data_IF_087987752142
#
_entry.id   IF_087987752142
#
_cell.length_a   1.000
_cell.length_b   1.000
_cell.length_c   1.000
_cell.angle_alpha   90.00
_cell.angle_beta   90.00
_cell.angle_gamma   90.00
#
_symmetry.space_group_name_H-M   'P 1'
#
loop_
_entity.id
_entity.type
_entity.pdbx_description
1 polymer ?
#
# COMPACT_ATOMS: atom_id res chain seq x y z
N UNK A 1 24.87 14.05 -0.33
CA UNK A 1 25.33 13.11 0.05
C UNK A 1 23.69 12.34 0.36
N UNK A 2 22.98 11.52 0.13
CA UNK A 2 21.65 11.29 -0.22
C UNK A 2 21.34 10.95 1.84
N UNK A 3 19.94 10.55 1.54
CA UNK A 3 19.12 10.62 2.80
C UNK A 3 20.05 8.78 3.78
N UNK A 4 19.86 9.01 5.30
CA UNK A 4 20.15 8.03 5.83
C UNK A 4 19.09 6.63 6.10
N UNK A 5 18.99 5.84 5.31
CA UNK A 5 18.19 4.69 5.42
C UNK A 5 18.06 3.46 6.19
N UNK A 6 17.19 3.12 7.17
CA UNK A 6 17.11 1.57 7.14
C UNK A 6 15.56 1.50 6.99
N UNK A 7 15.63 -0.08 6.76
CA UNK A 7 14.30 -1.25 6.21
C UNK A 7 14.36 -1.98 7.19
N UNK A 8 13.04 -2.55 7.89
CA UNK A 8 12.86 -3.59 8.39
C UNK A 8 11.57 -4.52 8.28
N UNK A 9 11.32 -5.12 8.42
CA UNK A 9 10.34 -5.76 8.29
C UNK A 9 10.06 -6.53 6.83
N UNK A 10 8.96 -7.27 6.44
CA UNK A 10 8.58 -7.53 4.76
C UNK A 10 6.66 -7.98 5.00
N UNK A 11 6.23 -8.03 3.77
CA UNK A 11 4.65 -7.97 3.88
C UNK A 11 3.98 -7.42 5.08
N UNK A 12 4.46 -6.04 5.48
CA UNK A 12 3.53 -5.52 6.56
C UNK A 12 2.28 -4.81 6.10
N UNK A 13 1.57 -4.89 4.73
CA UNK A 13 0.41 -4.74 3.85
C UNK A 13 -0.67 -6.39 4.22
N UNK A 14 -0.48 -6.78 5.59
CA UNK A 14 -1.36 -7.86 5.44
C UNK A 14 -3.10 -7.44 6.25
N UNK A 15 -2.77 -6.46 6.70
CA UNK A 15 -3.96 -5.68 7.94
C UNK A 15 -3.87 -6.05 9.09
N UNK A 16 -2.97 -6.56 9.61
CA UNK A 16 -2.59 -7.11 11.15
C UNK A 16 -1.97 -5.96 11.46
N UNK A 17 -1.88 -5.63 13.29
CA UNK A 17 -0.84 -4.67 13.53
C UNK A 17 0.43 -5.30 13.83
N UNK A 18 1.15 -4.47 13.28
CA UNK A 18 2.55 -4.55 13.51
C UNK A 18 3.53 -3.23 14.57
N UNK A 19 4.26 -3.45 15.10
CA UNK A 19 4.92 -2.53 16.08
C UNK A 19 6.20 -2.26 15.53
N UNK A 20 6.32 -0.50 15.14
CA UNK A 20 7.58 -0.08 14.99
C UNK A 20 8.14 0.39 16.10
N UNK A 21 9.37 0.36 16.27
CA UNK A 21 10.35 1.35 17.50
C UNK A 21 11.34 1.72 16.48
N UNK A 22 11.53 2.74 16.59
CA UNK A 22 13.15 3.50 16.22
C UNK A 22 13.68 4.37 17.80
N UNK A 23 15.18 3.56 17.65
CA UNK A 23 15.97 4.20 18.78
C UNK A 23 17.30 4.90 18.07
N UNK A 24 17.10 6.14 18.17
CA UNK A 24 18.32 7.27 17.96
C UNK A 24 19.66 7.40 18.84
N UNK A 25 20.70 7.93 19.07
CA UNK A 25 21.99 7.63 19.79
C UNK A 25 23.14 8.50 19.30
N UNK A 26 22.91 9.93 19.37
CA UNK A 26 23.93 10.56 18.62
C UNK A 26 23.85 10.13 16.57
N UNK A 27 24.52 9.14 15.96
CA UNK A 27 24.90 8.52 15.34
C UNK A 27 24.24 7.31 14.55
N UNK A 28 24.39 6.70 16.24
CA UNK A 28 23.56 5.34 15.84
C UNK A 28 22.26 5.38 15.78
N UNK A 29 21.70 4.67 15.06
CA UNK A 29 20.09 4.47 14.41
C UNK A 29 19.95 2.66 15.29
N UNK A 30 18.27 2.38 15.49
CA UNK A 30 18.18 0.98 15.18
C UNK A 30 16.59 1.47 14.93
N UNK A 31 16.19 0.28 14.12
CA UNK A 31 14.68 0.22 13.89
C UNK A 31 14.21 -1.18 13.86
N UNK A 32 13.25 -1.15 15.38
CA UNK A 32 13.02 -2.92 14.83
C UNK A 32 11.28 -2.44 14.69
N UNK A 33 10.84 -3.75 13.85
CA UNK A 33 9.79 -3.77 13.53
C UNK A 33 9.35 -4.80 14.03
N UNK A 34 8.21 -5.29 14.90
CA UNK A 34 8.27 -6.63 15.68
C UNK A 34 9.11 -7.30 16.41
N UNK A 35 9.66 -8.45 15.76
CA UNK A 35 10.89 -8.99 16.31
C UNK A 35 12.41 -8.74 15.41
N UNK A 36 11.92 -8.25 14.50
CA UNK A 36 12.98 -7.78 13.76
C UNK A 36 13.99 -6.49 13.70
N UNK A 37 15.37 -6.30 13.94
CA UNK A 37 15.52 -4.99 14.69
C UNK A 37 17.01 -5.36 13.21
N UNK A 38 17.29 -4.20 12.99
CA UNK A 38 18.14 -3.54 12.01
C UNK A 38 18.82 -2.35 12.51
N UNK A 39 19.86 -1.86 12.56
CA UNK A 39 20.65 -1.23 13.10
C UNK A 39 21.77 -0.62 11.82
N UNK A 40 21.91 1.16 11.94
CA UNK A 40 22.35 1.58 11.38
C UNK A 40 23.29 2.64 11.58
N UNK A 41 24.33 3.35 10.91
CA UNK A 41 25.36 4.64 11.35
C UNK A 41 25.34 5.50 10.83
N UNK A 42 24.74 6.55 11.11
CA UNK A 42 24.59 7.87 9.88
C UNK A 42 26.24 8.35 9.88
N UNK A 43 25.79 8.84 8.06
CA UNK A 43 27.25 9.26 7.67
C UNK A 43 27.40 10.56 7.89
N UNK A 44 28.61 11.58 8.24
CA UNK A 44 28.85 13.06 8.93
C UNK A 44 28.82 13.41 9.58
N UNK A 45 29.17 14.31 10.31
CA UNK A 45 29.58 15.28 11.15
C UNK A 45 27.91 15.26 12.18
N UNK A 46 26.74 16.05 11.19
CA UNK A 46 26.14 16.12 12.18
C UNK A 46 24.80 15.24 12.91
N UNK A 47 24.08 15.91 13.55
CA UNK A 47 23.86 14.81 14.68
C UNK A 47 22.70 15.62 15.19
N UNK A 48 22.39 16.78 15.29
CA UNK A 48 21.36 17.60 15.42
C UNK A 48 19.97 17.46 14.74
N UNK A 49 18.57 17.37 15.30
CA UNK A 49 17.56 17.47 14.58
C UNK A 49 16.55 18.19 14.56
N UNK A 50 16.23 19.37 14.50
CA UNK A 50 15.09 20.13 14.15
C UNK A 50 13.72 19.96 13.79
N UNK A 51 12.84 20.08 14.62
CA UNK A 51 11.44 20.04 13.82
C UNK A 51 10.11 20.84 15.06
N UNK A 52 9.58 20.75 14.12
CA UNK A 52 8.58 21.73 14.92
C UNK A 52 7.16 21.23 15.52
N UNK A 53 6.65 20.03 14.08
CA UNK A 53 5.62 19.11 14.20
C UNK A 53 5.57 17.56 14.31
N UNK A 54 5.05 16.78 15.20
CA UNK A 54 5.37 15.44 14.84
C UNK A 54 3.83 15.28 13.61
N UNK A 55 4.00 14.83 12.52
CA UNK A 55 2.86 14.76 11.93
C UNK A 55 2.67 13.13 11.49
N UNK A 56 1.05 12.92 11.29
CA UNK A 56 0.75 11.46 11.08
C UNK A 56 -0.59 11.56 10.09
N UNK A 57 -0.52 10.66 8.91
CA UNK A 57 -1.29 10.66 8.05
C UNK A 57 -1.29 11.57 6.88
N UNK A 58 -0.99 12.60 6.63
CA UNK A 58 -0.50 13.13 5.35
C UNK A 58 0.78 14.12 6.11
N UNK A 59 1.70 14.18 5.35
CA UNK A 59 2.71 15.57 5.44
C UNK A 59 2.22 16.60 4.65
N UNK A 60 2.34 17.66 5.88
CA UNK A 60 1.66 19.11 5.21
C UNK A 60 3.24 20.00 5.57
N UNK A 61 4.00 19.65 5.79
CA UNK A 61 5.31 20.53 5.71
C UNK A 61 5.95 20.50 4.54
N UNK A 62 6.15 20.91 3.38
CA UNK A 62 6.60 20.27 2.28
C UNK A 62 7.90 21.22 1.62
N UNK A 63 8.37 22.17 2.17
CA UNK A 63 9.28 23.16 1.86
C UNK A 63 10.63 22.86 1.16
N UNK A 64 11.09 21.48 1.55
CA UNK A 64 12.64 21.43 2.11
C UNK A 64 12.19 19.40 1.19
N UNK A 65 11.44 19.21 0.87
CA UNK A 65 11.32 17.73 0.21
C UNK A 65 10.97 17.62 -1.12
N UNK A 66 11.84 16.94 -1.99
CA UNK A 66 11.82 16.82 -3.67
C UNK A 66 10.11 15.70 -3.56
N UNK A 67 10.08 14.47 -2.62
CA UNK A 67 9.41 13.58 -3.03
C UNK A 67 8.50 13.50 -1.53
N UNK A 68 7.48 13.91 -1.82
CA UNK A 68 6.64 13.01 -0.62
C UNK A 68 5.85 12.20 -0.54
N UNK A 69 6.16 11.29 0.97
CA UNK A 69 5.22 9.83 0.58
C UNK A 69 3.62 10.08 0.40
N UNK A 70 3.32 8.95 0.00
CA UNK A 70 2.18 8.84 0.19
C UNK A 70 0.63 8.91 1.27
N UNK A 71 -0.59 9.39 1.24
CA UNK A 71 -1.10 9.65 2.46
C UNK A 71 -1.17 8.27 3.04
N UNK A 72 -1.40 8.16 4.40
CA UNK A 72 -1.98 6.94 4.96
C UNK A 72 -3.04 6.32 5.24
N UNK A 73 -3.59 5.22 4.65
CA UNK A 73 -4.85 4.48 4.96
C UNK A 73 -4.54 3.54 5.65
N UNK A 74 -5.55 3.51 7.14
CA UNK A 74 -5.23 2.34 7.79
C UNK A 74 -5.17 2.97 9.60
N UNK A 75 -4.86 2.65 10.01
CA UNK A 75 -5.36 2.80 11.67
C UNK A 75 -3.91 3.06 12.09
N UNK A 76 -3.56 3.57 13.37
CA UNK A 76 -2.47 3.98 13.92
C UNK A 76 -2.77 4.00 16.10
N UNK A 77 -2.31 3.32 16.07
CA UNK A 77 -2.49 3.27 17.82
C UNK A 77 -0.59 3.56 18.78
N UNK A 78 -1.22 4.20 19.39
CA UNK A 78 0.21 3.68 20.39
C UNK A 78 1.72 5.27 20.37
N UNK A 79 1.40 6.11 19.34
CA UNK A 79 2.49 6.77 18.91
C UNK A 79 2.90 7.40 20.42
N UNK A 80 3.84 7.13 20.50
CA UNK A 80 4.90 7.73 21.44
C UNK A 80 6.25 8.22 21.13
N UNK A 81 6.49 9.50 21.32
CA UNK A 81 7.71 10.47 21.15
C UNK A 81 8.58 10.73 22.30
N UNK A 82 9.43 10.17 22.56
CA UNK A 82 10.03 10.31 23.73
C UNK A 82 9.35 10.45 25.16
N UNK A 83 8.48 9.71 25.13
CA UNK A 83 7.87 9.19 25.83
C UNK A 83 6.41 9.74 26.11
N UNK A 84 5.80 10.99 25.26
CA UNK A 84 4.94 11.08 25.32
C UNK A 84 3.87 10.89 24.46
N UNK A 85 3.06 10.13 25.27
CA UNK A 85 1.94 8.99 24.33
C UNK A 85 0.51 10.32 23.36
N UNK A 86 1.51 10.73 22.14
CA UNK A 86 0.45 11.88 21.06
C UNK A 86 -1.20 11.68 20.99
N UNK A 87 -1.22 10.55 20.76
CA UNK A 87 -2.54 10.43 20.31
C UNK A 87 -3.43 10.25 21.36
N UNK A 88 -2.73 9.72 22.49
CA UNK A 88 -3.95 9.48 23.85
C UNK A 88 -4.50 10.61 24.15
N UNK A 89 -2.80 11.43 24.73
CA UNK A 89 -3.25 13.14 25.00
C UNK A 89 -4.18 13.87 24.18
N UNK A 90 -4.02 13.93 23.46
CA UNK A 90 -5.11 14.29 22.00
C UNK A 90 -6.51 13.70 22.13
N UNK A 91 -6.96 12.84 22.39
CA UNK A 91 -7.88 12.19 22.48
C UNK A 91 -8.69 12.59 23.83
N UNK A 92 -7.61 12.81 25.08
CA UNK A 92 -8.24 12.62 26.17
C UNK A 92 -8.21 14.51 26.56
N UNK A 93 -8.05 15.19 25.57
CA UNK A 93 -7.85 16.34 25.58
C UNK A 93 -6.48 17.04 26.51
N UNK A 94 -5.80 16.27 27.09
CA UNK A 94 -5.29 16.73 27.63
C UNK A 94 -3.59 18.21 27.19
N UNK A 95 -3.90 17.88 25.56
CA UNK A 95 -2.69 19.30 24.73
C UNK A 95 -3.77 19.87 24.44
N UNK A 96 -3.79 21.14 24.19
CA UNK A 96 -4.58 21.85 23.47
C UNK A 96 -3.60 22.36 21.92
N UNK A 97 -2.21 21.93 21.73
CA UNK A 97 -1.77 21.91 20.32
C UNK A 97 -2.11 20.48 19.71
N UNK A 98 -3.20 19.70 19.60
CA UNK A 98 -2.90 18.84 18.44
C UNK A 98 -4.30 18.98 17.47
N UNK A 99 -3.70 19.43 16.10
CA UNK A 99 -4.59 19.60 14.90
C UNK A 99 -5.04 17.91 14.58
N UNK A 100 -6.21 18.09 14.20
CA UNK A 100 -6.58 16.69 13.51
C UNK A 100 -7.85 16.63 12.33
N UNK A 101 -7.63 15.84 11.39
CA UNK A 101 -9.08 16.04 10.62
C UNK A 101 -9.18 14.15 10.96
N UNK A 102 -8.79 13.37 11.59
CA UNK A 102 -8.56 11.43 11.85
C UNK A 102 -9.76 11.68 12.24
N UNK A 103 -10.28 10.16 12.92
CA UNK A 103 -11.33 9.73 13.80
C UNK A 103 -10.71 8.80 14.07
N UNK A 104 -10.75 8.81 15.25
CA UNK A 104 -10.70 7.88 16.60
C UNK A 104 -11.89 6.63 16.90
N UNK A 105 -10.67 5.45 17.16
CA UNK A 105 -11.93 4.48 16.82
C UNK A 105 -11.08 3.31 15.70
N UNK A 106 -11.50 2.03 15.59
CA UNK A 106 -11.26 1.03 14.58
C UNK A 106 -12.67 1.12 14.11
N UNK A 107 -12.68 0.88 12.70
CA UNK A 107 -13.68 0.74 11.28
C UNK A 107 -13.01 0.32 10.41
N UNK A 108 -13.79 -0.20 9.59
CA UNK A 108 -13.68 -0.58 7.76
C UNK A 108 -13.48 0.45 7.27
N UNK A 109 -12.86 1.04 6.36
CA UNK A 109 -12.26 2.06 6.01
C UNK A 109 -12.66 1.57 4.74
N UNK A 110 -13.25 2.57 3.78
CA UNK A 110 -12.84 2.57 2.22
C UNK A 110 -13.20 3.82 1.84
N UNK A 111 -11.48 4.41 1.24
CA UNK A 111 -11.40 5.32 1.22
C UNK A 111 -12.02 5.87 -0.61
N UNK A 112 -12.42 7.14 -0.09
CA UNK A 112 -12.61 7.85 -1.59
C UNK A 112 -13.47 7.19 -2.39
N UNK A 113 -14.43 6.28 -2.48
CA UNK A 113 -15.57 5.57 -3.30
C UNK A 113 -16.00 6.83 -4.32
N UNK A 114 -16.08 5.64 -5.65
CA UNK A 114 -16.10 6.59 -6.96
C UNK A 114 -17.07 5.42 -7.47
N UNK A 115 -18.33 5.97 -8.15
CA UNK A 115 -19.33 4.92 -8.79
C UNK A 115 -19.18 5.51 -10.31
N UNK A 116 -19.15 4.39 -10.68
CA UNK A 116 -19.18 3.92 -12.42
C UNK A 116 -20.94 3.56 -12.85
N UNK A 117 -21.34 4.62 -13.64
CA UNK A 117 -22.93 4.49 -13.53
C UNK A 117 -23.54 3.77 -14.91
N UNK A 118 -22.35 3.59 -15.59
CA UNK A 118 -22.97 2.65 -16.64
C UNK A 118 -21.60 1.80 -16.84
N UNK A 119 -21.18 0.82 -18.18
CA UNK A 119 -20.07 -0.61 -18.10
C UNK A 119 -19.55 0.53 -18.86
N UNK A 120 -19.82 1.68 -19.90
CA UNK A 120 -19.12 2.10 -20.44
C UNK A 120 -18.71 3.46 -19.83
N UNK A 121 -18.64 3.56 -19.16
CA UNK A 121 -18.00 4.59 -18.06
C UNK A 121 -16.50 3.85 -18.04
N UNK A 122 -15.34 4.91 -17.73
CA UNK A 122 -13.87 4.59 -17.26
C UNK A 122 -12.99 5.68 -17.22
N UNK A 123 -12.09 6.09 -16.61
CA UNK A 123 -11.10 7.11 -16.27
C UNK A 123 -9.75 6.02 -17.05
N UNK A 124 -9.42 7.43 -17.80
CA UNK A 124 -8.11 7.13 -17.59
C UNK A 124 -6.84 7.89 -16.84
N UNK A 125 -5.83 6.82 -16.58
CA UNK A 125 -4.79 7.40 -15.22
C UNK A 125 -3.57 7.63 -16.10
N UNK A 126 -2.75 8.20 -15.29
CA UNK A 126 -1.03 7.72 -15.86
C UNK A 126 -0.73 6.61 -15.69
N UNK A 127 0.28 6.00 -16.71
CA UNK A 127 0.80 4.16 -16.58
C UNK A 127 1.50 4.18 -15.17
N UNK A 128 0.95 2.70 -15.00
CA UNK A 128 1.30 1.72 -14.16
C UNK A 128 3.22 1.76 -14.17
N UNK A 129 3.68 2.38 -13.15
CA UNK A 129 4.97 2.51 -12.90
C UNK A 129 5.67 1.26 -11.97
N UNK A 130 5.42 0.22 -13.11
CA UNK A 130 5.18 -1.44 -12.28
C UNK A 130 6.76 -2.30 -12.72
N UNK A 131 8.19 -1.21 -12.69
CA UNK A 131 9.24 -1.91 -13.04
C UNK A 131 9.95 -2.82 -12.38
N UNK A 132 10.11 -2.84 -11.13
CA UNK A 132 10.75 -4.24 -10.67
C UNK A 132 9.85 -4.63 -9.79
N UNK A 133 8.98 -4.76 -8.76
CA UNK A 133 7.60 -4.84 -8.10
C UNK A 133 6.78 -3.91 -8.34
N UNK A 134 5.33 -4.38 -8.34
CA UNK A 134 3.91 -3.98 -8.77
C UNK A 134 3.23 -4.36 -6.84
N UNK A 135 2.14 -3.37 -7.30
CA UNK A 135 1.22 -3.69 -5.33
C UNK A 135 0.12 -2.58 -5.94
N UNK A 136 -0.81 -3.11 -6.41
CA UNK A 136 -2.05 -2.93 -6.56
C UNK A 136 -3.25 -3.37 -5.25
N UNK A 137 -3.92 -2.34 -4.82
CA UNK A 137 -4.83 -2.43 -3.98
C UNK A 137 -5.94 -1.57 -4.05
N UNK A 138 -7.06 -2.16 -4.28
CA UNK A 138 -8.57 -1.24 -4.79
C UNK A 138 -9.34 -2.09 -4.20
N UNK A 139 -10.70 -1.57 -3.92
CA UNK A 139 -11.59 -2.33 -2.95
C UNK A 139 -12.86 -2.13 -4.10
N UNK A 140 -13.53 -2.97 -4.61
CA UNK A 140 -15.07 -2.89 -5.18
C UNK A 140 -16.22 -3.36 -4.89
N UNK A 141 -16.98 -2.76 -5.18
CA UNK A 141 -19.05 -3.25 -4.63
C UNK A 141 -19.63 -3.14 -5.98
N UNK A 142 -20.17 -4.37 -6.30
CA UNK A 142 -21.17 -4.57 -7.89
C UNK A 142 -22.02 -5.24 -7.26
N UNK A 143 -23.13 -5.36 -8.49
CA UNK A 143 -24.27 -6.68 -8.30
C UNK A 143 -23.96 -7.23 -9.95
N UNK A 144 -23.04 -6.85 -10.95
CA UNK A 144 -23.03 -7.28 -12.28
C UNK A 144 -21.81 -8.60 -12.02
N UNK A 145 -21.90 -9.28 -12.55
CA UNK A 145 -21.02 -10.18 -12.76
C UNK A 145 -20.36 -10.47 -13.89
N UNK A 146 -19.81 -9.77 -14.28
CA UNK A 146 -18.80 -9.26 -15.48
C UNK A 146 -18.63 -7.92 -15.80
N UNK A 147 -17.65 -7.69 -15.91
CA UNK A 147 -16.82 -6.49 -16.14
C UNK A 147 -15.27 -6.15 -15.94
N UNK A 148 -14.82 -5.09 -16.52
CA UNK A 148 -13.56 -5.15 -16.53
C UNK A 148 -13.52 -4.12 -15.31
N UNK A 149 -12.19 -4.17 -14.59
CA UNK A 149 -11.91 -3.09 -13.98
C UNK A 149 -10.31 -2.33 -13.83
N UNK A 150 -9.52 -3.33 -14.21
CA UNK A 150 -8.81 -2.48 -14.95
C UNK A 150 -7.54 -2.69 -16.07
N UNK A 151 -7.03 -2.05 -17.03
CA UNK A 151 -6.05 -2.55 -18.06
C UNK A 151 -5.25 -1.34 -18.22
N UNK A 152 -4.13 -2.51 -18.20
CA UNK A 152 -2.91 -1.17 -18.73
C UNK A 152 -2.14 -2.16 -19.88
N UNK A 153 -1.69 -1.88 -20.91
CA UNK A 153 -0.63 -1.96 -22.03
C UNK A 153 0.96 -1.62 -21.99
N UNK A 154 1.58 -2.50 -22.35
CA UNK A 154 2.96 -1.97 -22.28
C UNK A 154 3.84 -1.62 -23.99
N UNK A 155 4.85 -2.30 -24.22
CA UNK A 155 5.43 -2.38 -25.50
C UNK A 155 5.47 -4.03 -25.83
N UNK A 156 5.12 -4.08 -26.92
CA UNK A 156 4.67 -5.23 -27.71
C UNK A 156 3.51 -6.16 -27.36
N UNK A 157 3.51 -7.12 -26.16
CA UNK A 157 2.44 -8.17 -25.96
C UNK A 157 2.09 -7.75 -24.51
N UNK A 158 2.86 -6.78 -23.93
CA UNK A 158 2.83 -7.13 -22.27
C UNK A 158 1.73 -6.40 -21.98
N UNK A 159 1.13 -6.60 -21.14
CA UNK A 159 -0.18 -6.34 -20.27
C UNK A 159 -1.18 -6.50 -19.11
N UNK A 160 -1.62 -5.79 -18.40
CA UNK A 160 -2.10 -6.31 -17.25
C UNK A 160 -3.79 -6.17 -17.02
N UNK A 161 -4.52 -6.99 -16.82
CA UNK A 161 -5.98 -6.76 -16.55
C UNK A 161 -6.43 -7.63 -15.42
N UNK A 162 -7.39 -6.78 -14.48
CA UNK A 162 -7.81 -7.27 -13.95
C UNK A 162 -9.48 -6.89 -13.89
N UNK A 163 -9.88 -8.38 -14.07
CA UNK A 163 -11.35 -8.46 -14.66
C UNK A 163 -12.66 -9.16 -13.68
N UNK A 164 -13.54 -8.50 -13.32
CA UNK A 164 -14.95 -10.13 -12.99
C UNK A 164 -15.39 -10.84 -14.05
N UNK A 165 -15.43 -12.07 -13.91
CA UNK A 165 -16.22 -13.05 -14.83
C UNK A 165 -16.95 -13.76 -14.20
N UNK A 166 -18.11 -13.93 -14.36
CA UNK A 166 -18.92 -14.75 -13.56
C UNK A 166 -19.47 -14.44 -12.19
N UNK A 167 -18.29 -13.29 -11.74
CA UNK A 167 -18.72 -12.89 -10.18
C UNK A 167 -17.17 -13.23 -9.30
N UNK A 168 -16.23 -13.74 -10.43
CA UNK A 168 -15.03 -14.25 -9.63
C UNK A 168 -13.80 -13.25 -10.21
N UNK A 169 -12.66 -12.89 -9.57
CA UNK A 169 -12.15 -12.37 -9.98
C UNK A 169 -10.88 -12.74 -10.64
N UNK A 170 -10.61 -12.18 -11.77
CA UNK A 170 -9.69 -12.80 -12.82
C UNK A 170 -8.12 -11.36 -12.35
N UNK A 171 -7.10 -12.24 -12.55
CA UNK A 171 -5.72 -11.14 -12.95
C UNK A 171 -5.37 -11.99 -13.93
N UNK A 172 -5.23 -11.41 -15.29
CA UNK A 172 -4.55 -11.78 -16.48
C UNK A 172 -3.55 -10.80 -16.89
N UNK A 173 -2.38 -11.03 -17.27
CA UNK A 173 -1.02 -10.86 -17.79
C UNK A 173 -0.09 -11.05 -18.67
N UNK A 174 0.39 -10.79 -19.65
CA UNK A 174 1.75 -11.16 -20.42
C UNK A 174 2.59 -10.33 -20.15
N UNK A 175 3.76 -10.99 -20.15
CA UNK A 175 5.09 -10.36 -19.54
C UNK A 175 6.47 -10.69 -20.66
N UNK A 176 5.70 -10.76 -21.67
CA UNK A 176 6.27 -11.18 -23.03
C UNK A 176 7.10 -13.16 -22.95
N UNK A 177 5.98 -13.64 -21.95
CA UNK A 177 6.22 -14.96 -22.24
C UNK A 177 4.86 -15.78 -22.59
N UNK A 178 3.59 -15.01 -22.89
CA UNK A 178 2.34 -15.65 -23.27
C UNK A 178 1.62 -15.17 -22.33
N UNK A 179 0.19 -15.05 -22.35
CA UNK A 179 -0.79 -14.48 -21.37
C UNK A 179 -1.03 -15.71 -20.52
N UNK A 180 -0.93 -15.43 -18.85
CA UNK A 180 -1.21 -16.17 -18.10
C UNK A 180 -2.71 -15.57 -17.15
N UNK A 181 -3.30 -16.64 -16.65
CA UNK A 181 -4.41 -16.46 -15.98
C UNK A 181 -4.05 -16.99 -14.51
N UNK A 182 -4.54 -15.95 -13.54
CA UNK A 182 -4.94 -16.11 -12.12
C UNK A 182 -6.53 -16.33 -11.65
N UNK A 183 -7.02 -17.37 -10.82
CA UNK A 183 -8.35 -17.10 -10.60
C UNK A 183 -8.19 -16.61 -9.30
N UNK A 184 -9.12 -16.05 -8.85
CA UNK A 184 -9.45 -15.22 -7.54
C UNK A 184 -10.14 -16.52 -6.50
N UNK A 185 -9.72 -16.92 -5.53
CA UNK A 185 -10.17 -17.72 -4.88
C UNK A 185 -11.15 -17.47 -3.61
N UNK A 186 -12.29 -17.00 -3.96
CA UNK A 186 -13.51 -16.94 -3.32
C UNK A 186 -14.45 -17.81 -3.33
N UNK A 187 -15.08 -18.24 -2.35
CA UNK A 187 -15.86 -19.61 -2.35
C UNK A 187 -17.57 -19.04 -3.10
N UNK A 188 -17.58 -17.86 -2.94
CA UNK A 188 -18.85 -17.46 -3.87
C UNK A 188 -18.70 -16.14 -4.74
N UNK A 189 -19.67 -15.89 -5.63
CA UNK A 189 -19.37 -14.48 -6.44
C UNK A 189 -19.48 -13.46 -5.47
N UNK A 190 -18.74 -12.60 -6.01
CA UNK A 190 -18.34 -11.27 -5.35
C UNK A 190 -18.91 -10.18 -5.88
N UNK A 191 -20.08 -10.43 -6.52
CA UNK A 191 -21.32 -9.70 -7.03
C UNK A 191 -22.85 -9.48 -6.39
N UNK A 192 -22.18 -9.40 -5.00
CA UNK A 192 -23.52 -9.29 -3.93
C UNK A 192 -23.59 -8.06 -3.22
N UNK A 193 -23.22 -6.98 -3.97
CA UNK A 193 -22.93 -5.84 -3.61
C UNK A 193 -22.69 -5.34 -2.05
N UNK A 194 -21.37 -6.09 -1.60
CA UNK A 194 -20.62 -6.04 -0.31
C UNK A 194 -19.58 -5.31 -0.96
N UNK A 195 -18.35 -5.02 0.26
CA UNK A 195 -17.06 -4.12 -0.64
C UNK A 195 -16.29 -5.58 -0.15
N UNK A 196 -15.50 -5.83 -1.39
CA UNK A 196 -14.77 -6.77 -1.40
C UNK A 196 -12.97 -5.80 -1.51
N UNK A 197 -11.86 -6.82 -1.17
CA UNK A 197 -11.14 -5.93 -1.56
C UNK A 197 -10.11 -6.98 -2.20
N UNK A 198 -9.08 -6.50 -3.20
CA UNK A 198 -8.55 -6.97 -4.30
C UNK A 198 -7.10 -6.35 -3.94
N UNK A 199 -6.13 -7.69 -4.00
CA UNK A 199 -4.70 -7.05 -3.97
C UNK A 199 -3.92 -7.74 -4.83
N UNK A 200 -3.65 -7.30 -5.83
CA UNK A 200 -2.65 -7.73 -7.21
C UNK A 200 -1.45 -7.08 -6.81
N UNK A 201 -0.30 -8.14 -6.57
CA UNK A 201 1.04 -8.02 -6.50
C UNK A 201 2.41 -8.85 -7.12
N UNK A 202 3.26 -8.38 -7.50
CA UNK A 202 4.53 -9.01 -7.87
C UNK A 202 5.76 -8.16 -7.30
N UNK A 203 6.46 -9.68 -6.56
CA UNK A 203 7.75 -9.21 -6.00
C UNK A 203 8.98 -9.21 -7.31
N UNK A 204 9.75 -9.03 -6.71
CA UNK A 204 11.40 -9.22 -7.55
C UNK A 204 11.76 -10.36 -7.72
N UNK A 205 11.37 -11.32 -7.65
CA UNK A 205 11.36 -12.59 -7.90
C UNK A 205 10.28 -13.33 -8.44
N UNK A 206 9.47 -12.22 -9.69
CA UNK A 206 8.35 -12.74 -9.95
C UNK A 206 7.47 -13.83 -9.50
N UNK A 207 7.05 -14.16 -8.29
CA UNK A 207 6.13 -14.07 -7.43
C UNK A 207 4.76 -13.04 -7.50
N UNK A 208 3.69 -14.12 -8.25
CA UNK A 208 2.59 -13.00 -8.42
C UNK A 208 1.62 -13.65 -7.15
N UNK A 209 0.94 -12.51 -6.41
CA UNK A 209 -0.13 -12.37 -5.30
C UNK A 209 -1.46 -11.93 -5.52
N UNK A 210 -2.26 -12.79 -5.73
CA UNK A 210 -3.86 -12.04 -6.16
C UNK A 210 -4.47 -12.69 -4.57
N UNK A 211 -4.73 -11.17 -3.87
CA UNK A 211 -5.75 -11.82 -2.71
C UNK A 211 -6.96 -11.25 -2.88
N UNK A 212 -7.71 -11.71 -2.51
CA UNK A 212 -9.39 -11.48 -2.62
C UNK A 212 -9.78 -11.35 -0.97
N UNK A 213 -10.01 -10.45 -0.53
CA UNK A 213 -10.86 -10.53 1.08
C UNK A 213 -9.37 -11.26 1.98
N UNK A 214 -9.96 -12.48 2.57
CA UNK A 214 -8.77 -12.97 3.50
C UNK A 214 -8.14 -13.84 2.75
N UNK A 215 -8.36 -14.19 1.26
CA UNK A 215 -7.79 -15.99 0.62
C UNK A 215 -6.56 -15.46 -0.55
N UNK A 216 -5.40 -16.26 -0.28
CA UNK A 216 -4.41 -15.64 -1.33
C UNK A 216 -4.07 -16.75 -2.24
N UNK A 217 -3.61 -16.33 -3.29
CA UNK A 217 -3.57 -17.34 -4.58
C UNK A 217 -1.98 -16.80 -4.62
N UNK A 218 -1.26 -17.69 -4.87
CA UNK A 218 0.45 -17.39 -5.65
C UNK A 218 0.36 -18.21 -6.78
N UNK A 219 1.39 -17.57 -7.53
CA UNK A 219 1.50 -17.84 -8.64
C UNK A 219 3.23 -17.44 -8.80
N UNK A 220 4.12 -18.50 -9.51
CA UNK A 220 5.22 -17.74 -10.12
C UNK A 220 5.18 -17.88 -11.39
N UNK A 221 6.00 -16.69 -12.02
CA UNK A 221 6.33 -16.56 -13.40
C UNK A 221 7.19 -16.91 -13.76
N UNK A 222 7.56 -17.76 -15.24
CA UNK A 222 9.10 -17.45 -15.90
C UNK A 222 8.75 -16.56 -16.83
N UNK A 223 9.75 -15.40 -16.35
CA UNK A 223 9.27 -14.57 -17.38
C UNK A 223 10.35 -13.31 -17.00
N UNK A 224 10.26 -11.81 -18.02
CA UNK A 224 11.10 -10.78 -18.24
C UNK A 224 10.47 -10.57 -16.60
N UNK A 225 12.02 -9.98 -15.99
CA UNK A 225 12.09 -9.28 -14.33
C UNK A 225 11.39 -7.84 -14.71
N UNK A 226 10.97 -6.87 -15.94
CA UNK A 226 10.38 -5.98 -15.82
C UNK A 226 8.85 -5.58 -16.61
N UNK A 227 7.85 -5.26 -16.17
CA UNK A 227 7.30 -4.56 -17.01
C UNK A 227 7.63 -3.33 -17.76
N UNK A 228 7.45 -2.84 -18.84
CA UNK A 228 7.17 -1.86 -19.38
C UNK A 228 6.04 -1.30 -20.00
N UNK A 229 5.38 -0.90 -19.11
CA UNK A 229 4.25 -0.66 -19.42
C UNK A 229 3.93 1.26 -20.14
N UNK A 230 3.19 1.43 -20.69
CA UNK A 230 3.07 2.86 -21.68
C UNK A 230 1.51 3.43 -21.40
#
# INVERSE_FOLDING_TARGET
KGPETLLAGQKLNDNEWHSVKVVRRGKNLQLSVDNVTVEGHMTGAHTRLEFHNIETGIMTERRFISVVPSNFIGHLQALSFNGVPYLDQCKNGDISYCELNARFGMRHIVADPVTFHSRASCLAFSTLQAYASMHLFFQFKTTSLDGLLLFSSGDGSDFIVVELVKGYIHYVFDLGNGPSLMKGNSEKPLNDNQWHDVVVSRDDNNVHILKIDSHTVTQHSNGARNLDLK
#
